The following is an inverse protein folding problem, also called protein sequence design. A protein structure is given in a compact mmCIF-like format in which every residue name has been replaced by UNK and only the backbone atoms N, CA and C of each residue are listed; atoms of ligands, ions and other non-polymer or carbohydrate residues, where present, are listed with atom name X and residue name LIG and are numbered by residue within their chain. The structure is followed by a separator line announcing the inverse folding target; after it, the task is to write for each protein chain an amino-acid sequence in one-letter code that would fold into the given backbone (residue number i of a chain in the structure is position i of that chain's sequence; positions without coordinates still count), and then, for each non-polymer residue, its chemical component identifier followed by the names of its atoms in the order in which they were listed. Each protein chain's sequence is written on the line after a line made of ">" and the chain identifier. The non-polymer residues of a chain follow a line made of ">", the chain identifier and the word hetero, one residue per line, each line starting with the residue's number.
data_IF_296179812911
#
_entry.id   IF_296179812911
#
_cell.length_a   1.000
_cell.length_b   1.000
_cell.length_c   1.000
_cell.angle_alpha   90.00
_cell.angle_beta   90.00
_cell.angle_gamma   90.00
#
_symmetry.space_group_name_H-M   'P 1'
#
loop_
_entity.id
_entity.type
_entity.pdbx_description
1 polymer ?
#
# COMPACT_ATOMS: atom_id res chain seq x y z
N UNK A 1 -1.45 6.17 24.45
CA UNK A 1 -2.20 4.72 25.06
C UNK A 1 -2.94 4.33 24.44
N UNK A 2 -3.52 2.75 24.69
CA UNK A 2 -4.83 2.23 23.93
C UNK A 2 -4.63 1.98 22.26
N UNK A 3 -3.22 1.97 21.75
CA UNK A 3 -3.12 2.19 20.29
C UNK A 3 -2.77 0.55 20.06
N UNK A 4 -3.25 0.04 18.91
CA UNK A 4 -3.02 -1.23 18.81
C UNK A 4 -2.56 -1.54 17.26
N UNK A 5 -1.20 -2.18 16.87
CA UNK A 5 -1.05 -2.69 15.66
C UNK A 5 -0.68 -0.83 14.30
N UNK A 6 0.43 -0.15 15.80
CA UNK A 6 0.76 1.28 14.68
C UNK A 6 1.33 1.00 13.80
N UNK A 7 1.00 0.95 12.59
CA UNK A 7 2.43 0.70 11.47
C UNK A 7 2.25 1.73 10.29
N UNK A 8 1.82 2.84 10.87
CA UNK A 8 1.63 4.35 9.50
C UNK A 8 1.86 5.26 10.70
N UNK A 9 2.81 5.89 10.44
CA UNK A 9 2.29 7.71 11.34
C UNK A 9 3.28 8.88 10.61
N UNK A 10 2.71 9.68 10.48
CA UNK A 10 3.01 10.40 9.63
C UNK A 10 2.59 12.36 10.00
N UNK A 11 3.09 13.52 10.15
CA UNK A 11 2.80 14.70 10.69
C UNK A 11 2.46 15.56 9.84
N UNK A 12 1.43 16.54 9.68
CA UNK A 12 1.01 17.69 8.73
C UNK A 12 -0.67 17.75 8.95
N UNK A 13 -0.88 19.05 8.86
CA UNK A 13 -2.43 19.80 8.48
C UNK A 13 -2.51 19.79 10.13
N UNK A 14 -1.59 20.53 11.15
CA UNK A 14 -1.89 20.79 12.58
C UNK A 14 -2.47 19.63 13.46
N UNK A 15 -1.56 18.36 12.93
CA UNK A 15 -1.38 16.65 13.92
C UNK A 15 -0.92 16.26 13.27
N UNK A 16 -1.54 15.01 14.26
CA UNK A 16 -0.61 13.84 13.49
C UNK A 16 -1.46 12.61 13.37
N UNK A 17 -1.37 11.95 12.21
CA UNK A 17 -1.72 10.76 11.24
C UNK A 17 -1.33 9.33 11.61
N UNK A 18 -2.23 8.53 12.40
CA UNK A 18 -1.46 7.29 12.80
C UNK A 18 -2.37 5.86 11.84
N UNK A 19 -2.30 5.20 11.45
CA UNK A 19 -2.24 3.82 11.07
C UNK A 19 -2.13 3.01 12.15
N UNK A 20 -3.38 2.70 12.69
CA UNK A 20 -3.58 1.77 14.08
C UNK A 20 -4.53 1.01 13.49
N UNK A 21 -4.58 -0.33 13.16
CA UNK A 21 -5.79 -1.08 12.35
C UNK A 21 -6.84 -1.17 13.27
N UNK A 22 -8.32 -1.40 13.31
CA UNK A 22 -8.64 -0.66 11.95
C UNK A 22 -8.94 0.64 11.99
N UNK A 23 -8.09 1.19 12.42
CA UNK A 23 -8.14 2.65 12.07
C UNK A 23 -7.20 3.55 11.51
N UNK A 24 -7.49 4.87 10.62
CA UNK A 24 -6.62 5.98 10.40
C UNK A 24 -7.57 7.08 11.32
N UNK A 25 -6.10 7.38 12.14
CA UNK A 25 -6.85 7.96 13.10
C UNK A 25 -6.01 9.61 13.15
N UNK A 26 -7.10 10.78 13.15
CA UNK A 26 -5.59 12.34 13.68
C UNK A 26 -5.88 12.85 15.05
N UNK A 27 -4.74 12.80 15.36
CA UNK A 27 -4.37 13.46 16.87
C UNK A 27 -4.36 14.73 16.60
N UNK A 28 -5.40 15.81 17.13
CA UNK A 28 -4.60 17.37 16.67
C UNK A 28 -4.01 17.66 17.51
N UNK A 29 -2.85 18.70 17.02
CA UNK A 29 -1.63 19.34 17.92
C UNK A 29 -1.63 20.76 16.60
N UNK A 30 -2.33 21.65 16.96
CA UNK A 30 -2.83 22.87 15.97
C UNK A 30 -1.52 23.49 16.04
N UNK A 31 -0.57 23.49 17.62
CA UNK A 31 -0.01 24.64 18.61
C UNK A 31 1.62 24.23 18.12
N UNK A 32 2.00 22.80 17.68
CA UNK A 32 3.00 21.80 17.76
C UNK A 32 3.68 21.63 18.32
N UNK A 33 3.27 21.56 19.76
CA UNK A 33 4.44 21.54 21.00
C UNK A 33 4.30 20.23 21.65
N UNK A 34 3.97 19.31 20.82
CA UNK A 34 4.10 17.73 20.77
C UNK A 34 2.78 16.90 21.91
N UNK A 35 2.16 17.75 22.42
CA UNK A 35 1.00 17.31 23.06
C UNK A 35 -0.07 17.25 22.49
N UNK A 36 -1.43 16.85 22.58
CA UNK A 36 -2.70 16.57 21.41
C UNK A 36 -3.48 17.29 22.30
N UNK A 37 -4.07 18.54 20.88
CA UNK A 37 -4.82 19.36 22.05
C UNK A 37 -6.40 19.06 22.19
N UNK A 38 -6.80 17.25 21.76
CA UNK A 38 -7.94 16.90 21.73
C UNK A 38 -7.90 15.21 22.11
N UNK A 39 -8.73 14.87 21.78
CA UNK A 39 -9.23 13.04 21.69
C UNK A 39 -8.80 12.53 20.26
N UNK A 40 -8.09 11.32 19.68
CA UNK A 40 -8.01 11.37 18.58
C UNK A 40 -9.18 10.88 17.67
N UNK A 41 -9.44 11.49 16.69
CA UNK A 41 -10.28 11.25 15.42
C UNK A 41 -10.17 9.94 15.02
N UNK A 42 -11.58 9.19 14.51
CA UNK A 42 -11.61 7.83 13.58
C UNK A 42 -11.64 8.91 12.49
N UNK A 43 -10.92 8.99 11.60
CA UNK A 43 -10.95 9.41 9.81
C UNK A 43 -11.51 8.33 9.15
N UNK A 44 -11.53 7.20 9.25
CA UNK A 44 -11.68 5.68 8.10
C UNK A 44 -11.26 4.64 9.43
N UNK A 45 -12.56 3.81 9.21
CA UNK A 45 -12.25 2.56 9.78
C UNK A 45 -12.51 1.31 8.56
N UNK A 46 -12.53 0.05 9.64
CA UNK A 46 -12.46 -1.49 8.20
C UNK A 46 -11.40 -1.87 7.32
N UNK A 47 -10.27 -0.81 8.46
CA UNK A 47 -8.25 -1.74 8.03
C UNK A 47 -8.18 -2.71 8.41
N UNK A 48 -8.54 -4.52 7.56
CA UNK A 48 -8.00 -5.40 8.59
C UNK A 48 -6.28 -5.43 8.87
N UNK A 49 -6.58 -6.67 9.67
CA UNK A 49 -5.15 -7.06 10.57
C UNK A 49 -5.61 -8.68 10.70
N UNK A 50 -5.41 -9.10 9.39
CA UNK A 50 -5.52 -10.81 9.58
C UNK A 50 -3.47 -11.15 9.19
N UNK A 51 -2.99 -10.28 8.70
CA UNK A 51 -1.78 -10.32 8.69
C UNK A 51 -1.00 -8.92 9.12
N UNK A 52 -0.67 -8.89 10.60
CA UNK A 52 0.22 -8.05 10.75
C UNK A 52 1.09 -6.93 10.29
N UNK A 53 2.20 -7.94 9.66
CA UNK A 53 3.04 -7.28 8.76
C UNK A 53 2.16 -6.36 7.48
N UNK A 54 1.32 -6.29 7.40
CA UNK A 54 0.63 -6.11 5.87
C UNK A 54 -1.03 -4.78 6.15
N UNK A 55 -0.39 -4.31 7.37
CA UNK A 55 -2.03 -3.29 7.86
C UNK A 55 -1.64 -1.92 6.56
N UNK A 56 -2.28 -0.93 7.26
CA UNK A 56 -2.06 0.45 6.41
C UNK A 56 -0.69 0.88 6.82
N UNK A 57 0.77 1.29 6.47
CA UNK A 57 1.92 1.81 6.23
C UNK A 57 2.45 2.66 5.14
N UNK A 58 3.26 3.20 5.38
CA UNK A 58 4.49 3.52 4.78
C UNK A 58 3.86 5.09 4.31
N UNK A 59 3.53 5.83 5.44
CA UNK A 59 2.76 7.17 5.61
C UNK A 59 3.73 8.14 4.56
N UNK A 60 3.30 8.88 3.86
CA UNK A 60 4.19 9.94 2.71
C UNK A 60 2.98 11.04 2.14
N UNK A 61 3.76 12.00 2.61
CA UNK A 61 2.82 13.65 1.94
C UNK A 61 2.87 13.82 0.66
N UNK A 62 2.13 13.90 -0.47
CA UNK A 62 2.36 13.55 -1.90
C UNK A 62 2.14 15.21 -1.93
N UNK A 63 2.87 15.41 -3.52
CA UNK A 63 3.28 17.26 -3.92
C UNK A 63 1.56 17.81 -3.46
N UNK A 64 0.39 16.96 -3.80
CA UNK A 64 -0.53 17.14 -4.31
C UNK A 64 -1.78 17.40 -3.18
N UNK A 65 -0.45 16.98 -1.65
CA UNK A 65 -1.49 17.44 -0.56
C UNK A 65 -2.21 16.47 0.12
N UNK A 66 -2.49 15.24 -0.60
CA UNK A 66 -2.90 13.93 0.02
C UNK A 66 -1.94 13.46 0.88
N UNK A 67 -2.52 12.57 2.14
CA UNK A 67 -1.66 11.35 2.68
C UNK A 67 -1.71 10.52 1.61
N UNK A 68 -0.91 9.76 1.42
CA UNK A 68 -0.57 8.45 0.62
C UNK A 68 -0.31 7.19 1.96
N UNK A 69 -0.61 5.89 1.32
CA UNK A 69 0.12 5.06 1.94
C UNK A 69 0.13 3.60 1.41
N UNK A 70 0.58 2.87 2.12
CA UNK A 70 0.63 1.19 1.54
C UNK A 70 -0.50 0.56 2.24
N UNK A 71 -0.77 -0.82 1.47
CA UNK A 71 -1.53 -2.09 2.05
C UNK A 71 -1.27 -3.46 1.55
N UNK A 72 -0.92 -4.17 2.46
CA UNK A 72 -0.39 -5.47 2.07
C UNK A 72 -1.56 -6.66 1.41
N UNK A 73 -1.05 -7.54 0.87
CA UNK A 73 -1.48 -8.63 -0.08
C UNK A 73 -2.67 -9.44 0.88
N UNK A 74 -2.15 -9.93 2.00
CA UNK A 74 -2.64 -11.03 2.91
C UNK A 74 -3.73 -10.29 3.91
N UNK A 75 -3.64 -9.21 3.83
CA UNK A 75 -4.78 -8.55 4.66
C UNK A 75 -5.84 -7.89 3.86
N UNK A 76 -7.07 -7.88 4.34
CA UNK A 76 -8.25 -7.79 3.57
C UNK A 76 -9.31 -6.85 4.20
N UNK A 77 -9.12 -5.47 3.59
CA UNK A 77 -10.19 -4.33 3.97
C UNK A 77 -11.33 -3.82 3.26
N UNK A 78 -12.03 -2.94 3.99
CA UNK A 78 -13.30 -2.70 3.67
C UNK A 78 -13.13 -1.42 4.15
N UNK A 79 -12.05 -0.24 3.52
CA UNK A 79 -12.61 0.86 4.16
C UNK A 79 -13.27 2.27 3.80
N UNK A 80 -13.76 2.63 4.75
CA UNK A 80 -14.55 3.58 4.82
C UNK A 80 -14.51 4.42 5.82
N UNK A 81 -15.15 5.49 5.68
CA UNK A 81 -16.04 6.96 7.11
C UNK A 81 -16.87 5.85 7.98
N UNK A 82 -16.23 6.06 9.23
CA UNK A 82 -16.91 5.59 10.51
C UNK A 82 -18.62 5.48 10.07
N UNK A 83 -18.99 4.05 10.16
CA UNK A 83 -21.10 3.85 9.93
C UNK A 83 -21.45 4.01 8.28
N UNK A 84 -20.18 3.84 7.57
CA UNK A 84 -20.58 3.42 6.36
C UNK A 84 -21.01 1.87 6.30
N UNK A 85 -22.03 1.71 5.08
CA UNK A 85 -22.23 0.39 5.10
C UNK A 85 -21.02 -0.68 4.23
N UNK A 86 -21.46 -1.89 4.92
CA UNK A 86 -20.10 -2.58 4.20
C UNK A 86 -19.78 -2.66 2.45
N UNK A 87 -21.00 -2.45 1.77
CA UNK A 87 -21.58 -2.71 0.50
C UNK A 87 -21.16 -1.40 -0.27
N UNK A 88 -20.79 -0.75 0.60
CA UNK A 88 -20.33 0.89 -0.14
C UNK A 88 -18.95 1.46 0.44
N UNK A 89 -18.79 0.58 0.86
CA UNK A 89 -16.93 0.48 1.45
C UNK A 89 -16.37 0.04 0.48
N UNK A 90 -14.65 0.59 -0.22
CA UNK A 90 -13.85 0.34 -0.86
C UNK A 90 -12.85 -0.95 -0.59
N UNK A 91 -12.71 -1.85 -1.43
CA UNK A 91 -12.41 -3.21 -0.86
C UNK A 91 -10.91 -2.99 -1.02
N UNK A 92 -9.79 -3.56 -0.29
CA UNK A 92 -8.42 -3.08 -0.78
C UNK A 92 -7.88 -5.04 0.09
N UNK A 93 -6.78 -5.04 -0.76
CA UNK A 93 -6.26 -5.88 -0.30
C UNK A 93 -4.31 -6.16 -1.79
N UNK A 94 -4.35 -5.32 -1.19
CA UNK A 94 -3.30 -5.04 -1.88
C UNK A 94 -2.71 -3.33 -2.64
N UNK A 95 -1.87 -2.51 -2.31
CA UNK A 95 -2.23 -1.49 -3.37
C UNK A 95 -1.45 0.13 -2.45
N UNK A 96 -1.89 1.22 -2.83
CA UNK A 96 -1.62 2.35 -2.34
C UNK A 96 -2.32 2.97 -2.39
N UNK A 97 -2.84 3.52 -1.36
CA UNK A 97 -4.42 4.81 -1.16
C UNK A 97 -4.03 5.93 -0.98
N UNK A 98 -5.03 6.66 -0.93
CA UNK A 98 -4.20 8.19 -0.76
C UNK A 98 -5.58 8.51 0.14
N UNK A 99 -5.71 9.33 1.22
CA UNK A 99 -6.89 10.38 1.73
C UNK A 99 -6.65 12.02 1.56
N UNK A 100 -7.51 12.33 1.32
CA UNK A 100 -7.32 13.89 1.53
C UNK A 100 -7.77 14.42 2.99
N UNK A 101 -6.92 14.85 3.39
CA UNK A 101 -6.90 15.96 5.23
C UNK A 101 -8.20 16.90 4.92
N UNK A 102 -7.88 17.67 4.61
CA UNK A 102 -9.72 18.64 4.18
C UNK A 102 -10.51 18.24 3.75
N UNK A 103 -10.64 17.64 2.73
CA UNK A 103 -12.02 16.68 1.84
C UNK A 103 -12.31 15.93 2.37
N UNK A 104 -11.89 15.25 3.40
CA UNK A 104 -12.14 13.90 3.91
C UNK A 104 -12.33 12.64 3.35
N UNK A 105 -11.62 12.64 1.82
CA UNK A 105 -12.18 12.04 0.80
C UNK A 105 -10.81 10.92 0.93
N UNK A 106 -11.04 9.37 0.67
CA UNK A 106 -10.71 8.50 0.84
C UNK A 106 -10.96 7.79 -0.90
N UNK A 107 -9.30 7.15 -1.13
CA UNK A 107 -9.56 6.39 -2.78
C UNK A 107 -8.70 5.53 -2.91
N UNK A 108 -8.54 4.16 -3.43
CA UNK A 108 -7.16 3.83 -3.98
C UNK A 108 -7.06 4.12 -5.19
N UNK A 109 -5.46 4.57 -4.67
CA UNK A 109 -4.64 5.04 -5.85
C UNK A 109 -4.15 4.36 -7.14
N UNK A 110 -3.61 3.06 -6.79
CA UNK A 110 -3.22 1.97 -7.25
C UNK A 110 -3.47 0.51 -6.95
N UNK A 111 -3.14 -0.46 -7.50
CA UNK A 111 -4.05 -1.77 -7.32
C UNK A 111 -2.87 -2.84 -7.17
N UNK A 112 -2.50 -3.57 -6.38
CA UNK A 112 -1.76 -4.65 -6.64
C UNK A 112 -0.58 -4.31 -5.40
N UNK A 113 0.75 -4.96 -6.03
CA UNK A 113 1.77 -5.25 -5.60
C UNK A 113 1.84 -6.39 -5.01
N UNK A 114 3.20 -6.89 -3.51
CA UNK A 114 2.80 -7.62 -3.07
C UNK A 114 2.85 -7.02 -1.52
N UNK A 115 3.54 -6.91 -0.79
CA UNK A 115 3.78 -6.54 0.65
C UNK A 115 4.47 -5.42 -0.02
N UNK A 116 3.69 -4.12 0.22
CA UNK A 116 4.06 -2.86 -0.13
C UNK A 116 4.76 -2.04 1.22
N UNK A 117 5.98 -1.82 1.27
CA UNK A 117 6.90 -1.18 2.49
C UNK A 117 7.65 -0.46 1.64
N UNK A 118 7.24 1.00 1.83
CA UNK A 118 8.27 2.08 0.97
C UNK A 118 7.33 2.87 -0.13
N UNK A 119 6.99 4.03 -0.12
CA UNK A 119 6.36 5.23 -1.07
C UNK A 119 7.25 6.13 -0.91
N UNK A 120 7.45 6.78 -2.00
CA UNK A 120 8.01 7.94 -2.29
C UNK A 120 8.08 8.30 -3.53
N UNK A 121 8.24 9.63 -3.81
CA UNK A 121 8.57 10.32 -4.82
C UNK A 121 9.02 11.03 -5.08
N UNK A 122 9.46 11.52 -6.44
CA UNK A 122 10.59 11.95 -7.40
C UNK A 122 10.80 13.45 -7.43
N UNK A 123 11.44 14.36 -8.30
CA UNK A 123 11.19 15.71 -8.06
C UNK A 123 10.20 16.37 -9.03
N UNK A 124 9.96 14.95 -10.26
CA UNK A 124 8.68 15.32 -10.99
C UNK A 124 7.37 15.11 -10.13
N UNK A 125 7.20 14.31 -9.56
CA UNK A 125 5.98 13.98 -8.84
C UNK A 125 5.28 12.54 -9.06
N UNK A 126 6.43 11.62 -9.84
CA UNK A 126 6.38 10.48 -10.21
C UNK A 126 6.43 9.38 -8.61
N UNK A 127 5.56 8.61 -8.97
CA UNK A 127 5.50 7.46 -7.36
C UNK A 127 6.29 6.21 -7.43
N UNK A 128 6.75 5.95 -6.70
CA UNK A 128 7.67 4.73 -6.45
C UNK A 128 7.25 4.05 -5.11
N UNK A 129 7.27 3.11 -5.20
CA UNK A 129 6.83 1.76 -4.25
C UNK A 129 7.89 0.30 -4.15
N UNK A 130 8.39 0.01 -3.11
CA UNK A 130 9.07 -1.18 -2.87
C UNK A 130 8.37 -2.49 -2.17
N UNK A 131 8.00 -3.51 -2.26
CA UNK A 131 7.87 -4.54 -1.71
C UNK A 131 8.74 -4.96 -1.18
N UNK A 132 8.38 -6.27 -0.19
CA UNK A 132 8.82 -7.02 0.78
C UNK A 132 8.43 -8.53 -0.42
N UNK A 133 9.28 -9.06 -0.54
CA UNK A 133 9.27 -10.55 -1.68
C UNK A 133 9.59 -9.96 -2.86
N UNK A 134 9.16 -10.33 -3.50
CA UNK A 134 9.38 -10.77 -5.13
C UNK A 134 8.12 -10.44 -6.05
N UNK A 135 8.17 -9.66 -6.66
CA UNK A 135 8.42 -8.55 -7.17
C UNK A 135 8.84 -7.65 -6.21
N UNK A 136 9.96 -6.35 -6.75
CA UNK A 136 10.34 -6.03 -5.61
C UNK A 136 10.12 -4.17 -5.71
N UNK A 137 10.48 -3.68 -6.88
CA UNK A 137 9.98 -2.28 -7.42
C UNK A 137 9.57 -1.89 -8.26
N UNK A 138 8.09 -0.94 -8.18
CA UNK A 138 7.47 -0.51 -9.02
C UNK A 138 7.36 0.93 -9.05
N UNK A 139 7.16 1.58 -10.53
CA UNK A 139 6.81 2.98 -11.01
C UNK A 139 5.04 3.18 -10.42
N UNK A 140 4.43 4.05 -9.61
CA UNK A 140 3.28 3.45 -9.40
C UNK A 140 2.48 4.92 -10.12
N UNK A 141 1.60 4.62 -10.76
CA UNK A 141 0.46 5.66 -11.64
C UNK A 141 -1.21 5.54 -10.95
N UNK A 142 -1.36 6.64 -10.93
CA UNK A 142 -3.18 6.67 -10.93
C UNK A 142 -3.76 5.80 -11.60
N UNK A 143 -4.57 4.81 -10.64
CA UNK A 143 -5.49 3.83 -11.76
C UNK A 143 -4.95 2.55 -12.27
N UNK A 144 -3.33 2.58 -11.85
CA UNK A 144 -2.82 1.03 -12.53
C UNK A 144 -3.26 0.07 -11.28
N UNK A 145 -3.16 -1.48 -12.52
CA UNK A 145 -3.27 -2.30 -11.59
C UNK A 145 -1.82 -2.88 -11.96
N UNK A 146 -1.02 -3.35 -10.98
CA UNK A 146 0.17 -4.31 -10.56
C UNK A 146 0.13 -5.48 -10.62
N UNK A 147 0.72 -6.23 -11.04
CA UNK A 147 1.02 -7.58 -10.69
C UNK A 147 1.55 -8.22 -9.24
N UNK A 148 0.39 -8.84 -8.85
CA UNK A 148 0.14 -9.56 -7.79
C UNK A 148 1.02 -10.65 -7.50
N UNK A 149 1.50 -10.99 -5.89
CA UNK A 149 2.43 -12.20 -5.69
C UNK A 149 1.64 -13.31 -5.44
N UNK A 150 -0.22 -12.87 -4.89
CA UNK A 150 -1.31 -13.61 -4.61
C UNK A 150 -2.63 -12.74 -4.49
N UNK A 151 -3.75 -13.84 -4.65
CA UNK A 151 -5.00 -13.33 -4.40
C UNK A 151 -6.16 -12.76 -5.96
N UNK A 152 -6.58 -11.83 -5.68
CA UNK A 152 -7.63 -11.31 -6.75
C UNK A 152 -7.55 -9.03 -7.45
N UNK A 153 -7.55 -9.48 -8.10
CA UNK A 153 -7.47 -7.73 -7.95
C UNK A 153 -9.18 -6.66 -8.03
N UNK A 154 -9.31 -6.19 -7.94
CA UNK A 154 -10.65 -5.43 -7.26
C UNK A 154 -10.80 -4.69 -8.35
N UNK A 155 -10.14 -3.93 -9.46
CA UNK A 155 -10.56 -3.55 -10.03
C UNK A 155 -10.24 -4.53 -11.68
N UNK A 156 -11.27 -4.49 -12.44
CA UNK A 156 -11.20 -5.25 -13.71
C UNK A 156 -10.95 -4.79 -14.93
N UNK A 157 -10.89 -3.53 -15.09
CA UNK A 157 -11.08 -2.55 -16.05
C UNK A 157 -9.45 -2.23 -16.64
N UNK A 158 -8.49 -3.20 -17.05
CA UNK A 158 -7.09 -3.44 -17.51
C UNK A 158 -6.94 -4.04 -18.50
N UNK A 159 -6.18 -4.26 -19.70
CA UNK A 159 -5.92 -5.12 -20.32
C UNK A 159 -4.87 -6.18 -19.91
N UNK A 160 -3.70 -5.74 -18.95
CA UNK A 160 -2.69 -6.66 -18.11
C UNK A 160 -2.33 -5.96 -16.90
N UNK A 161 -1.41 -6.68 -16.06
CA UNK A 161 -1.12 -6.40 -15.04
C UNK A 161 0.44 -5.58 -15.54
N UNK A 162 0.87 -4.48 -14.73
CA UNK A 162 2.19 -3.83 -14.86
C UNK A 162 3.02 -4.23 -14.26
N UNK A 163 4.16 -4.67 -14.72
CA UNK A 163 4.90 -5.61 -14.13
C UNK A 163 6.31 -4.55 -13.44
N UNK A 164 6.86 -5.09 -12.58
CA UNK A 164 8.35 -4.67 -11.69
C UNK A 164 9.41 -4.05 -12.63
N UNK A 165 9.71 -2.86 -12.29
CA UNK A 165 10.91 -2.19 -13.13
C UNK A 165 11.78 -2.71 -12.84
N UNK A 166 12.91 -2.93 -11.67
CA UNK A 166 13.59 -3.63 -11.31
C UNK A 166 12.85 -4.88 -10.10
N UNK A 167 14.08 -5.80 -9.88
CA UNK A 167 14.14 -7.01 -9.09
C UNK A 167 15.33 -7.10 -7.70
N UNK A 168 15.56 -7.64 -7.33
CA UNK A 168 16.92 -7.97 -6.41
C UNK A 168 16.86 -8.99 -7.06
N UNK A 169 18.53 -9.34 -6.25
CA UNK A 169 19.34 -10.81 -6.34
C UNK A 169 19.10 -11.69 -6.07
N UNK A 170 18.60 -12.61 -5.86
CA UNK A 170 18.31 -13.94 -5.20
C UNK A 170 19.92 -14.47 -4.94
N UNK A 171 20.07 -14.71 -3.86
CA UNK A 171 21.07 -15.54 -3.08
C UNK A 171 20.61 -17.07 -3.25
N UNK A 172 21.49 -17.89 -4.00
CA UNK A 172 21.40 -19.70 -3.75
C UNK A 172 20.93 -19.94 -4.99
N UNK A 173 20.45 -21.04 -4.98
CA UNK A 173 20.20 -22.03 -6.31
C UNK A 173 18.95 -21.31 -7.34
N UNK A 174 18.19 -20.01 -6.55
CA UNK A 174 16.94 -19.48 -7.08
C UNK A 174 16.17 -20.33 -7.11
N UNK A 175 15.52 -21.22 -6.12
CA UNK A 175 14.50 -21.99 -6.20
C UNK A 175 14.08 -21.10 -4.68
N UNK A 176 13.24 -20.29 -5.39
CA UNK A 176 12.13 -19.81 -4.16
C UNK A 176 10.62 -20.94 -4.31
N UNK A 177 11.13 -21.86 -3.35
CA UNK A 177 9.76 -23.28 -3.53
C UNK A 177 9.16 -22.74 -3.53
N UNK A 178 8.35 -21.43 -2.35
CA UNK A 178 7.01 -21.17 -2.26
C UNK A 178 6.12 -20.45 -3.42
N UNK A 179 6.76 -20.34 -4.46
CA UNK A 179 6.60 -19.31 -5.50
C UNK A 179 6.23 -19.92 -6.86
N UNK A 180 6.53 -21.82 -6.86
CA UNK A 180 5.96 -22.39 -7.89
C UNK A 180 4.86 -22.61 -8.39
N UNK A 181 4.04 -21.62 -7.53
CA UNK A 181 2.45 -21.73 -7.77
C UNK A 181 2.20 -20.89 -8.99
N UNK A 182 2.45 -20.14 -8.90
CA UNK A 182 1.20 -18.66 -10.52
C UNK A 182 2.29 -19.06 -11.73
N UNK A 183 3.66 -19.84 -12.05
CA UNK A 183 4.28 -19.73 -13.43
C UNK A 183 5.15 -18.69 -13.50
N UNK A 184 4.84 -17.86 -12.98
CA UNK A 184 5.72 -16.89 -13.77
C UNK A 184 7.03 -16.64 -13.15
N UNK A 185 7.64 -16.68 -12.64
CA UNK A 185 8.95 -17.01 -12.28
C UNK A 185 9.85 -17.98 -12.95
N UNK A 186 9.07 -19.30 -13.46
CA UNK A 186 9.03 -19.97 -14.57
C UNK A 186 9.56 -19.03 -16.07
N UNK A 187 8.71 -18.50 -16.22
CA UNK A 187 8.40 -17.09 -17.35
C UNK A 187 9.70 -16.55 -17.56
N UNK A 188 10.13 -15.60 -16.19
CA UNK A 188 11.24 -14.85 -16.01
C UNK A 188 12.87 -15.87 -16.38
N UNK A 189 12.80 -16.70 -15.49
CA UNK A 189 14.13 -17.58 -15.87
C UNK A 189 13.91 -18.15 -17.25
N UNK A 190 12.78 -18.56 -17.87
CA UNK A 190 13.30 -19.01 -19.42
C UNK A 190 12.93 -17.57 -20.37
N UNK A 191 13.14 -16.81 -20.26
CA UNK A 191 13.13 -15.41 -20.90
C UNK A 191 14.90 -15.09 -20.64
N UNK A 192 15.66 -15.35 -19.99
CA UNK A 192 17.21 -15.58 -19.18
C UNK A 192 17.70 -16.67 -20.27
N UNK A 193 17.01 -17.63 -20.17
CA UNK A 193 17.75 -18.67 -20.78
C UNK A 193 17.72 -18.56 -22.23
N UNK A 194 16.20 -18.05 -22.59
CA UNK A 194 16.55 -17.75 -24.67
C UNK A 194 17.18 -16.56 -24.68
N UNK A 195 17.77 -15.22 -23.93
CA UNK A 195 18.44 -14.63 -24.15
C UNK A 195 20.17 -14.70 -24.28
N UNK A 196 20.50 -16.08 -23.70
CA UNK A 196 21.38 -16.75 -23.19
C UNK A 196 21.91 -17.83 -24.32
N UNK A 197 20.75 -18.21 -25.10
CA UNK A 197 21.05 -18.95 -26.66
C UNK A 197 21.02 -18.54 -27.33
N UNK A 198 21.25 -16.83 -27.96
CA UNK A 198 21.01 -16.06 -28.99
C UNK A 198 22.19 -15.39 -29.81
#
# INVERSE_FOLDING_TARGET
>A
ENLNLVSGIEVGFGGVWIGAAPYLLFVPDANGDDVPDGVPEILLDGWGYEDTHETLNSFTWGPDGWLYGCHGVFTHSKVGKPGTPDAERDPINAGIWRYHPTRHEFEVFAWGTSNPWGLDFDENGDWFATACVIPHYYQITQGGRYFRQAGQHFNPYVYDDIETIADHLHYGDGTFASMKGDGRVDRALQREKAADTS
#
